data_IF_192615026060
#
_entry.id   IF_192615026060
#
_cell.length_a   1.000
_cell.length_b   1.000
_cell.length_c   1.000
_cell.angle_alpha   90.00
_cell.angle_beta   90.00
_cell.angle_gamma   90.00
#
_symmetry.space_group_name_H-M   'P 1'
#
loop_
_entity.id
_entity.type
_entity.pdbx_description
1 polymer ?
#
# COMPACT_ATOMS: atom_id res chain seq x y z
N UNK A 1 15.27 -14.36 -0.69
CA UNK A 1 14.68 -13.39 0.11
C UNK A 1 13.64 -12.77 -0.92
N UNK A 2 12.32 -12.37 -0.34
CA UNK A 2 11.43 -11.75 -1.83
C UNK A 2 11.49 -10.31 -1.69
N UNK A 3 12.57 -9.85 -2.62
CA UNK A 3 12.82 -8.05 -2.88
C UNK A 3 11.44 -7.38 -1.67
N UNK A 4 12.65 -6.06 -0.86
CA UNK A 4 11.24 -5.65 -0.20
C UNK A 4 10.95 -4.05 -1.21
N UNK A 5 10.39 -4.87 -2.24
CA UNK A 5 10.02 -3.76 -3.74
C UNK A 5 8.71 -3.07 -2.94
N UNK A 6 8.73 -1.65 -3.03
CA UNK A 6 7.54 -1.16 -2.69
C UNK A 6 6.23 -1.81 -4.07
N UNK A 7 5.38 -1.57 -2.83
CA UNK A 7 4.16 -1.87 -3.90
C UNK A 7 4.03 -1.18 -5.24
N UNK A 8 3.76 -1.52 -5.98
CA UNK A 8 4.03 -0.57 -7.69
C UNK A 8 2.68 0.31 -7.61
N UNK A 9 2.70 1.27 -8.57
CA UNK A 9 1.12 1.79 -8.58
C UNK A 9 -0.07 0.93 -9.37
N UNK A 10 0.23 -0.21 -10.54
CA UNK A 10 -0.98 -1.11 -10.84
C UNK A 10 -1.05 -2.40 -9.76
N UNK A 11 -0.42 -2.11 -8.60
CA UNK A 11 -1.04 -3.64 -7.65
C UNK A 11 -1.52 -2.67 -6.18
N UNK A 12 -1.64 -1.27 -6.35
CA UNK A 12 -2.50 -0.02 -5.50
C UNK A 12 -3.61 0.08 -6.44
N UNK A 13 -4.32 -0.12 -8.10
CA UNK A 13 -5.21 0.15 -8.49
C UNK A 13 -5.72 -1.27 -8.20
N UNK A 14 -4.88 -2.44 -9.08
CA UNK A 14 -5.66 -3.92 -8.14
C UNK A 14 -5.86 -4.32 -6.46
N UNK A 15 -5.47 -3.40 -5.83
CA UNK A 15 -5.62 -3.54 -4.07
C UNK A 15 -6.54 -2.91 -3.97
N UNK A 16 -6.96 -1.77 -4.83
CA UNK A 16 -8.13 -0.92 -4.83
C UNK A 16 -9.55 -1.98 -4.99
N UNK A 17 -9.24 -2.64 -6.20
CA UNK A 17 -10.21 -3.55 -6.83
C UNK A 17 -10.65 -4.36 -5.79
N UNK A 18 -9.34 -5.07 -5.21
CA UNK A 18 -9.92 -6.11 -4.24
C UNK A 18 -10.20 -5.66 -2.51
N UNK A 19 -10.63 -4.04 -2.29
CA UNK A 19 -11.32 -3.97 -1.01
C UNK A 19 -12.40 -3.63 -1.52
N UNK A 20 -12.89 -3.66 -2.79
CA UNK A 20 -14.66 -3.58 -3.48
C UNK A 20 -14.73 -5.09 -3.81
N UNK A 21 -14.51 -5.76 -3.96
CA UNK A 21 -14.49 -7.18 -4.21
C UNK A 21 -15.40 -8.05 -2.91
N UNK A 22 -16.61 -8.88 -3.31
CA UNK A 22 -17.01 -9.62 -2.41
C UNK A 22 -16.18 -10.82 -1.96
N UNK A 23 -15.41 -11.20 -3.23
CA UNK A 23 -14.09 -12.19 -2.87
C UNK A 23 -13.12 -12.49 -1.96
N UNK A 24 -13.07 -10.87 -1.41
CA UNK A 24 -12.37 -10.48 -0.37
C UNK A 24 -13.27 -10.21 1.02
N UNK A 25 -14.18 -10.09 1.31
CA UNK A 25 -15.06 -9.40 2.02
C UNK A 25 -15.29 -10.75 3.03
N UNK A 26 -15.20 -11.10 4.22
CA UNK A 26 -15.99 -12.51 4.95
C UNK A 26 -17.20 -12.51 5.34
N UNK A 27 -17.80 -13.31 5.75
CA UNK A 27 -19.31 -13.29 5.91
C UNK A 27 -19.98 -12.59 6.96
N UNK A 28 -19.31 -11.62 7.59
CA UNK A 28 -19.56 -10.65 8.42
C UNK A 28 -19.25 -9.39 8.07
N UNK A 29 -19.18 -8.85 6.60
CA UNK A 29 -18.94 -8.29 5.59
C UNK A 29 -17.56 -7.28 5.79
N UNK A 30 -16.70 -8.08 7.19
CA UNK A 30 -15.18 -7.22 7.08
C UNK A 30 -14.36 -7.65 5.76
N UNK A 31 -13.41 -6.98 5.78
CA UNK A 31 -12.46 -7.63 4.59
C UNK A 31 -11.64 -8.32 4.97
N UNK A 32 -11.01 -9.76 4.10
CA UNK A 32 -9.93 -10.63 4.37
C UNK A 32 -8.69 -10.67 3.70
N UNK A 33 -8.12 -10.29 4.66
CA UNK A 33 -6.59 -9.39 4.64
C UNK A 33 -5.85 -10.49 3.99
N UNK A 34 -5.95 -11.47 4.58
CA UNK A 34 -5.02 -12.83 4.29
C UNK A 34 -5.54 -13.18 2.50
N UNK A 35 -6.73 -13.24 1.90
CA UNK A 35 -7.07 -13.29 0.74
C UNK A 35 -6.65 -12.10 -0.21
N UNK A 36 -6.58 -10.61 0.62
CA UNK A 36 -5.93 -9.96 -0.62
C UNK A 36 -4.58 -9.76 -0.55
N UNK A 37 -4.22 -10.45 0.50
CA UNK A 37 -2.24 -10.78 0.71
C UNK A 37 -1.99 -11.55 -0.79
N UNK A 38 -3.08 -13.46 -0.68
CA UNK A 38 -2.71 -14.01 -1.51
C UNK A 38 -2.62 -13.87 -2.84
N UNK A 39 -4.46 -12.60 -3.13
CA UNK A 39 -4.12 -12.12 -4.79
C UNK A 39 -3.30 -11.41 -5.00
N UNK A 40 -2.67 -10.86 -4.31
CA UNK A 40 -1.82 -9.34 -4.42
C UNK A 40 -0.24 -9.80 -4.34
N UNK A 41 -0.31 -11.25 -4.23
CA UNK A 41 0.68 -11.79 -4.11
C UNK A 41 2.16 -11.23 -3.21
N UNK A 42 1.66 -10.55 -2.26
CA UNK A 42 2.74 -10.34 -0.95
C UNK A 42 2.09 -10.63 0.35
N UNK A 43 2.99 -10.42 1.39
CA UNK A 43 3.53 -10.34 2.50
C UNK A 43 1.58 -9.62 3.26
N UNK A 44 1.05 -10.52 4.34
CA UNK A 44 -0.34 -9.56 5.09
C UNK A 44 0.59 -8.15 5.44
N UNK A 45 1.37 -8.48 6.22
CA UNK A 45 1.80 -6.76 6.80
C UNK A 45 2.23 -6.11 5.75
N UNK A 46 2.74 -6.29 4.62
CA UNK A 46 2.42 -5.16 3.25
C UNK A 46 1.08 -4.28 3.13
N UNK A 47 0.03 -5.49 2.94
CA UNK A 47 -1.10 -5.22 2.98
C UNK A 47 -1.82 -3.92 4.93
N UNK A 48 -1.05 -4.60 5.49
CA UNK A 48 -1.65 -4.23 6.69
C UNK A 48 -0.96 -2.36 6.45
N UNK A 49 -0.17 -2.62 6.40
CA UNK A 49 0.64 -0.98 6.05
C UNK A 49 0.34 -0.27 5.01
N UNK A 50 -0.72 -0.60 4.25
CA UNK A 50 -1.45 0.24 2.68
C UNK A 50 -2.41 0.65 3.64
N UNK A 51 -2.97 -0.01 3.95
CA UNK A 51 -4.82 0.29 5.05
C UNK A 51 -4.31 1.11 5.33
N UNK A 52 -3.23 0.86 6.54
CA UNK A 52 -3.20 2.19 7.44
C UNK A 52 -2.21 3.74 7.17
N UNK A 53 -1.71 3.82 6.06
CA UNK A 53 -1.73 4.67 5.49
C UNK A 53 -3.22 5.74 5.63
N UNK A 54 -4.20 5.46 5.47
CA UNK A 54 -5.26 6.00 5.19
C UNK A 54 -6.18 5.95 6.51
N UNK A 55 -6.72 7.33 6.53
CA UNK A 55 -7.38 7.19 8.04
C UNK A 55 -8.92 6.62 7.98
N UNK A 56 -9.51 6.43 6.22
CA UNK A 56 -10.23 5.56 6.37
C UNK A 56 -10.09 5.38 5.30
N UNK A 57 -10.68 3.86 4.84
CA UNK A 57 -10.53 2.91 4.01
C UNK A 57 -11.07 3.05 2.87
N UNK A 58 -12.37 3.67 3.03
CA UNK A 58 -12.98 3.98 1.61
C UNK A 58 -12.38 5.25 0.79
N UNK A 59 -11.39 5.80 1.58
CA UNK A 59 -11.20 6.83 1.10
C UNK A 59 -9.76 6.39 0.14
N UNK A 60 -9.21 5.29 0.38
CA UNK A 60 -8.41 4.10 -0.44
C UNK A 60 -7.98 5.17 -1.92
N UNK A 61 -6.93 5.51 -2.60
CA UNK A 61 -6.22 5.51 -3.88
C UNK A 61 -5.58 5.51 -4.27
N UNK A 62 -5.20 4.90 -5.42
CA UNK A 62 -4.05 4.29 -5.78
C UNK A 62 -3.14 5.43 -6.10
N UNK A 63 -3.64 6.89 -6.55
CA UNK A 63 -2.59 7.81 -7.14
C UNK A 63 -2.24 8.54 -5.22
N UNK A 64 -3.14 8.76 -4.53
CA UNK A 64 -2.91 9.30 -3.04
C UNK A 64 -1.69 8.43 -2.17
N UNK A 65 -2.03 7.09 -2.28
CA UNK A 65 -0.77 5.86 -2.18
C UNK A 65 0.32 6.11 -2.65
N UNK A 66 0.15 6.27 -4.40
CA UNK A 66 1.24 6.61 -4.81
C UNK A 66 2.14 7.91 -5.06
N UNK A 67 1.53 8.75 -4.67
CA UNK A 67 2.20 10.78 -4.41
C UNK A 67 2.31 10.41 -3.06
N UNK A 68 2.20 9.76 -1.85
CA UNK A 68 2.54 9.68 -0.44
C UNK A 68 3.96 9.11 -0.47
N UNK A 69 4.05 7.95 -1.25
CA UNK A 69 5.20 7.31 -1.58
C UNK A 69 6.45 8.05 -2.34
N UNK A 70 6.13 8.72 -3.44
CA UNK A 70 7.13 9.88 -3.93
C UNK A 70 7.36 11.19 -3.31
N UNK A 71 6.19 11.21 -2.43
CA UNK A 71 6.61 12.53 -1.79
C UNK A 71 7.99 12.39 -0.76
N UNK A 72 7.80 11.17 0.26
CA UNK A 72 8.55 10.48 1.47
C UNK A 72 10.03 10.19 0.31
N UNK A 73 10.29 9.51 -0.81
CA UNK A 73 11.39 9.17 -1.01
C UNK A 73 11.96 11.06 -1.41
N UNK A 74 11.41 11.51 -1.69
CA UNK A 74 12.30 13.14 -2.02
C UNK A 74 12.50 14.09 -0.97
N UNK A 75 11.98 13.59 0.65
CA UNK A 75 12.44 14.05 1.29
C UNK A 75 13.84 13.15 2.14
N UNK A 76 13.22 12.24 1.68
CA UNK A 76 14.54 11.39 2.47
C UNK A 76 16.03 11.44 1.17
N UNK A 77 15.93 11.84 0.05
CA UNK A 77 16.94 12.34 -1.18
C UNK A 77 17.46 13.53 -0.73
N UNK A 78 16.78 14.31 -0.26
CA UNK A 78 16.62 16.20 0.03
C UNK A 78 17.70 15.80 1.93
N UNK A 79 16.96 15.00 2.69
CA UNK A 79 18.06 14.77 3.75
C UNK A 79 19.11 14.20 3.62
N UNK A 80 19.28 13.32 2.87
CA UNK A 80 20.62 12.31 2.31
C UNK A 80 21.52 13.49 1.76
N UNK A 81 21.32 14.32 0.96
CA UNK A 81 22.08 15.28 0.49
C UNK A 81 22.66 16.19 1.29
N UNK A 82 21.48 16.82 1.90
CA UNK A 82 22.05 17.81 3.32
C UNK A 82 23.09 16.98 3.94
N UNK A 83 22.83 16.00 4.52
CA UNK A 83 23.94 15.56 5.84
C UNK A 83 25.47 15.18 4.57
N UNK A 84 25.60 14.85 3.42
CA UNK A 84 26.53 15.00 2.82
C UNK A 84 27.58 16.08 2.31
N UNK A 85 26.92 17.00 2.22
CA UNK A 85 27.10 18.28 2.30
C UNK A 85 27.65 19.10 3.50
N UNK A 86 27.10 18.69 4.63
CA UNK A 86 27.31 19.37 6.16
C UNK A 86 28.48 18.65 6.42
#
# INVERSE_FOLDING_TARGET
>A
MKDYTHVKYDERRFFKYLLSSNSCKKKNGTLNLSEIARQIGRDINTVKREIKRFKNIENYTAVEAHKDYKKSVKRNYLSLFFKVLS
#
